data_IF_909094901834
#
_entry.id   IF_909094901834
#
_cell.length_a   1.000
_cell.length_b   1.000
_cell.length_c   1.000
_cell.angle_alpha   90.00
_cell.angle_beta   90.00
_cell.angle_gamma   90.00
#
_symmetry.space_group_name_H-M   'P 1'
#
loop_
_entity.id
_entity.type
_entity.pdbx_description
1 polymer ?
#
# COMPACT_ATOMS: atom_id res chain seq x y z
N UNK A 1 3.30 -7.98 -15.60
CA UNK A 1 4.01 -6.83 -14.32
C UNK A 1 3.23 -6.24 -13.68
N UNK A 2 3.88 -6.03 -12.30
CA UNK A 2 2.04 -4.76 -11.93
C UNK A 2 3.23 -3.39 -11.41
N UNK A 3 2.95 -2.09 -11.91
CA UNK A 3 3.95 -1.51 -11.99
C UNK A 3 3.05 -0.24 -10.34
N UNK A 4 3.90 0.71 -9.95
CA UNK A 4 3.46 1.49 -8.70
C UNK A 4 1.81 2.27 -9.17
N UNK A 5 2.19 2.51 -10.59
CA UNK A 5 0.67 3.42 -10.82
C UNK A 5 -0.29 2.45 -11.01
N UNK A 6 -0.33 1.20 -11.44
CA UNK A 6 -1.42 0.11 -11.43
C UNK A 6 -2.04 -0.58 -9.77
N UNK A 7 -0.81 -0.46 -9.12
CA UNK A 7 -1.05 -0.50 -7.12
C UNK A 7 -2.18 0.82 -6.92
N UNK A 8 -1.70 2.21 -7.65
CA UNK A 8 -2.20 3.28 -6.65
C UNK A 8 -3.49 3.37 -7.10
N UNK A 9 -3.79 3.15 -9.08
CA UNK A 9 -5.33 3.66 -8.92
C UNK A 9 -6.19 2.28 -8.61
N UNK A 10 -5.54 1.05 -8.15
CA UNK A 10 -7.01 0.00 -6.71
C UNK A 10 -6.63 0.82 -5.95
N UNK A 11 -6.19 1.47 -5.27
CA UNK A 11 -6.00 1.75 -3.63
C UNK A 11 -7.01 3.07 -3.84
N UNK A 12 -7.07 3.98 -4.48
CA UNK A 12 -7.83 4.97 -5.32
C UNK A 12 -9.10 4.67 -5.62
N UNK A 13 -9.45 3.25 -5.91
CA UNK A 13 -10.68 2.93 -5.98
C UNK A 13 -11.18 2.79 -4.34
N UNK A 14 -10.48 2.88 -3.15
CA UNK A 14 -10.91 2.92 -2.07
C UNK A 14 -11.93 4.14 -1.92
N UNK A 15 -11.25 5.10 -2.31
CA UNK A 15 -11.37 6.26 -1.81
C UNK A 15 -11.68 7.01 -0.72
N UNK A 16 -10.39 6.53 0.26
CA UNK A 16 -10.12 6.91 1.24
C UNK A 16 -9.10 8.72 1.41
N UNK A 17 -9.02 8.49 0.46
CA UNK A 17 -7.30 9.91 -0.02
C UNK A 17 -7.89 10.86 -0.90
N UNK A 18 -7.70 11.81 -0.56
CA UNK A 18 -7.48 13.05 -1.45
C UNK A 18 -6.71 13.16 -3.09
N UNK A 19 -5.45 12.49 -2.10
CA UNK A 19 -4.41 12.97 -3.70
C UNK A 19 -3.97 11.32 -2.97
N UNK A 20 -2.82 10.96 -4.53
CA UNK A 20 -2.42 9.81 -4.57
C UNK A 20 -1.22 9.92 -5.49
N UNK A 21 -0.13 9.71 -5.01
CA UNK A 21 1.20 9.65 -4.91
C UNK A 21 2.02 8.37 -5.82
N UNK A 22 2.67 8.86 -6.74
CA UNK A 22 3.88 7.41 -7.16
C UNK A 22 5.08 8.19 -6.44
N UNK A 23 5.70 7.39 -5.43
CA UNK A 23 7.04 7.99 -4.46
C UNK A 23 6.86 9.33 -4.25
N UNK A 24 7.68 10.55 -4.49
CA UNK A 24 7.41 11.34 -3.66
C UNK A 24 5.97 12.23 -3.25
N UNK A 25 5.45 12.55 -2.21
CA UNK A 25 4.60 13.01 -2.24
C UNK A 25 4.73 14.76 -1.97
N UNK A 26 3.93 15.55 -2.76
CA UNK A 26 3.94 17.00 -1.74
C UNK A 26 3.14 17.13 -0.65
N UNK A 27 4.04 17.48 -0.31
CA UNK A 27 4.34 17.51 1.96
C UNK A 27 3.35 18.87 1.88
N UNK A 28 2.71 19.63 0.88
CA UNK A 28 1.82 20.75 1.22
C UNK A 28 0.11 20.12 1.32
N UNK A 29 -0.04 18.84 0.43
CA UNK A 29 -1.35 18.57 0.39
C UNK A 29 -1.71 17.25 1.46
N UNK A 30 -2.38 17.98 2.18
CA UNK A 30 -2.97 17.04 3.43
C UNK A 30 -3.60 16.05 2.45
N UNK A 31 -3.90 14.73 3.48
CA UNK A 31 -4.94 13.70 3.29
C UNK A 31 -4.12 13.14 1.78
N UNK A 32 -2.94 12.52 2.10
CA UNK A 32 -2.36 12.07 0.91
C UNK A 32 -1.96 10.87 0.94
N UNK A 33 -1.60 10.24 -0.39
CA UNK A 33 -1.30 8.65 0.09
C UNK A 33 -0.07 8.74 -1.48
N UNK A 34 1.27 7.97 -0.51
CA UNK A 34 2.09 7.36 -1.70
C UNK A 34 2.55 6.42 -1.93
N UNK A 35 2.66 6.27 -2.48
CA UNK A 35 2.73 4.22 -3.20
C UNK A 35 4.47 4.53 -3.74
N UNK A 36 5.39 3.55 -2.48
CA UNK A 36 6.84 3.45 -2.83
C UNK A 36 7.03 2.38 -3.14
N UNK A 37 8.05 1.84 -3.74
CA UNK A 37 8.74 0.50 -3.39
C UNK A 37 9.53 0.13 -2.46
N UNK A 38 8.86 -1.36 -1.68
CA UNK A 38 9.82 -1.61 -0.87
C UNK A 38 11.42 -2.37 -0.74
N UNK A 39 11.85 -1.58 -0.72
CA UNK A 39 13.16 -1.98 -0.77
C UNK A 39 14.28 -3.03 -0.26
N UNK A 40 13.64 -3.87 0.65
CA UNK A 40 14.14 -4.92 1.40
C UNK A 40 12.88 -6.04 0.95
N UNK A 41 12.06 -6.11 0.04
CA UNK A 41 10.82 -6.81 -0.12
C UNK A 41 11.69 -8.18 -0.75
N UNK A 42 13.04 -8.72 -0.71
CA UNK A 42 13.55 -9.84 -0.93
C UNK A 42 13.72 -9.72 -2.66
N UNK A 43 14.50 -11.03 -2.45
CA UNK A 43 14.42 -12.02 -3.86
C UNK A 43 13.09 -12.19 -4.31
N UNK A 44 12.76 -12.79 -5.27
CA UNK A 44 11.93 -13.18 -6.59
C UNK A 44 11.92 -15.12 -5.51
N UNK A 45 11.12 -15.49 -4.91
CA UNK A 45 11.10 -16.93 -4.35
C UNK A 45 10.46 -17.57 -6.01
N UNK A 46 10.96 -18.88 -5.72
CA UNK A 46 10.82 -19.62 -6.64
C UNK A 46 10.41 -20.31 -5.67
N UNK A 47 9.05 -21.28 -6.22
CA UNK A 47 8.20 -22.57 -5.10
C UNK A 47 8.45 -23.56 -6.02
N UNK A 48 9.33 -24.48 -6.38
CA UNK A 48 9.93 -25.66 -6.52
C UNK A 48 10.73 -25.19 -8.18
N UNK A 49 10.12 -25.89 -9.34
CA UNK A 49 10.70 -25.04 -10.65
C UNK A 49 9.58 -24.16 -11.21
N UNK A 50 8.57 -24.33 -10.71
CA UNK A 50 7.03 -23.10 -11.34
C UNK A 50 7.56 -22.02 -11.06
N UNK A 51 8.02 -21.12 -11.82
CA UNK A 51 7.35 -20.01 -11.12
C UNK A 51 5.96 -19.34 -11.81
N UNK A 52 4.90 -19.30 -10.92
CA UNK A 52 3.70 -19.26 -11.10
C UNK A 52 3.04 -17.95 -10.61
N UNK A 53 4.05 -17.41 -10.19
CA UNK A 53 3.60 -16.16 -9.19
C UNK A 53 5.33 -14.73 -9.03
N UNK A 54 4.75 -13.94 -8.96
CA UNK A 54 5.32 -12.99 -8.54
C UNK A 54 5.41 -12.21 -7.71
N UNK A 55 6.18 -12.07 -6.65
CA UNK A 55 5.87 -10.99 -5.59
C UNK A 55 6.31 -9.22 -5.87
N UNK A 56 5.95 -8.44 -5.14
CA UNK A 56 5.87 -7.20 -5.37
C UNK A 56 5.68 -6.36 -3.83
N UNK A 57 6.75 -6.05 -3.19
CA UNK A 57 7.08 -5.42 -1.89
C UNK A 57 6.60 -3.49 -2.52
N UNK A 58 5.77 -3.31 -1.35
CA UNK A 58 4.88 -2.28 -1.62
C UNK A 58 4.89 -1.82 -0.34
N UNK A 59 5.70 0.11 -0.02
CA UNK A 59 5.76 0.68 1.39
C UNK A 59 4.51 1.88 0.95
N UNK A 60 3.32 2.23 1.55
CA UNK A 60 2.60 3.16 1.71
C UNK A 60 3.01 4.22 2.74
N UNK A 61 3.01 5.41 2.09
CA UNK A 61 2.65 6.36 3.45
C UNK A 61 2.07 7.03 3.24
N UNK A 62 0.66 6.88 4.52
CA UNK A 62 -0.54 7.92 4.54
C UNK A 62 -0.07 9.36 5.15
N UNK A 63 0.32 10.31 4.42
CA UNK A 63 0.27 11.46 4.90
C UNK A 63 -1.15 12.36 5.49
N UNK A 64 -1.30 12.28 6.52
CA UNK A 64 -2.19 12.73 7.33
C UNK A 64 -2.92 14.20 7.02
N UNK A 65 -3.26 15.10 8.79
CA UNK A 65 -3.42 16.25 9.31
C UNK A 65 -2.36 16.61 10.08
N UNK A 66 -2.88 17.68 10.36
CA UNK A 66 -2.36 17.83 11.98
C UNK A 66 -3.06 17.21 13.07
N UNK A 67 -4.19 16.79 13.23
CA UNK A 67 -4.75 15.60 14.17
C UNK A 67 -4.08 14.32 13.62
N UNK A 68 -4.10 13.74 15.29
CA UNK A 68 -2.94 12.61 15.22
C UNK A 68 -4.19 11.05 15.16
N UNK A 69 -5.28 11.57 15.91
CA UNK A 69 -6.38 10.85 15.59
C UNK A 69 -6.99 10.20 14.44
N UNK A 70 -7.30 11.51 14.02
CA UNK A 70 -7.96 11.50 12.04
C UNK A 70 -6.91 10.80 11.32
N UNK A 71 -5.41 11.21 11.44
CA UNK A 71 -4.67 10.34 11.24
C UNK A 71 -4.59 8.59 10.84
N UNK A 72 -4.26 8.44 12.76
CA UNK A 72 -4.63 7.30 12.34
C UNK A 72 -5.50 6.68 12.38
N UNK A 73 -6.90 6.89 12.12
CA UNK A 73 -7.61 6.42 11.83
C UNK A 73 -7.90 6.01 10.10
N UNK A 74 -7.38 6.91 9.32
CA UNK A 74 -7.03 7.29 8.33
C UNK A 74 -6.39 5.89 7.95
N UNK A 75 -5.16 5.32 8.72
CA UNK A 75 -4.32 4.67 8.49
C UNK A 75 -5.04 3.12 8.66
N UNK A 76 -5.39 2.96 9.85
CA UNK A 76 -6.81 2.24 9.95
C UNK A 76 -7.76 1.99 9.24
N UNK A 77 -7.93 2.63 8.73
CA UNK A 77 -9.47 2.57 7.39
C UNK A 77 -8.92 2.05 6.02
N UNK A 78 -7.57 1.72 5.80
CA UNK A 78 -6.96 1.56 4.58
C UNK A 78 -6.26 0.31 4.99
N UNK A 79 -5.81 0.49 6.63
CA UNK A 79 -5.37 -1.37 6.51
C UNK A 79 -6.79 -2.59 6.29
N UNK A 80 -7.69 -1.97 7.29
CA UNK A 80 -9.09 -3.03 7.31
C UNK A 80 -9.32 -2.79 5.51
N UNK A 81 -9.10 -2.14 4.95
CA UNK A 81 -9.84 -2.35 3.33
C UNK A 81 -8.98 -2.97 2.73
N UNK A 82 -7.46 -3.24 2.61
CA UNK A 82 -6.84 -3.87 2.03
C UNK A 82 -6.81 -5.00 2.84
N UNK A 83 -7.05 -5.45 3.97
CA UNK A 83 -7.44 -6.80 4.80
C UNK A 83 -8.70 -7.67 4.19
N UNK A 84 -9.76 -6.54 4.27
CA UNK A 84 -10.72 -7.29 3.43
C UNK A 84 -10.65 -7.43 2.20
N UNK A 85 -9.79 -7.09 1.16
CA UNK A 85 -9.84 -7.41 -0.13
C UNK A 85 -9.02 -8.90 -0.31
N UNK A 86 -8.19 -9.07 1.00
CA UNK A 86 -7.76 -10.24 0.69
C UNK A 86 -8.62 -11.34 1.34
N UNK A 87 -9.82 -11.22 1.95
CA UNK A 87 -10.10 -12.14 1.80
C UNK A 87 -11.16 -13.06 0.94
N UNK A 88 -11.21 -11.91 -0.26
CA UNK A 88 -11.97 -12.17 -1.38
C UNK A 88 -10.90 -12.95 -2.39
N UNK A 89 -11.18 -13.93 -3.15
CA UNK A 89 -10.63 -15.04 -3.83
C UNK A 89 -10.32 -14.28 -5.06
N UNK A 90 -10.61 -13.08 -5.30
CA UNK A 90 -10.96 -12.88 -7.19
C UNK A 90 -10.20 -11.21 -7.08
N UNK A 91 -9.25 -10.91 -6.71
CA UNK A 91 -8.51 -9.94 -6.95
C UNK A 91 -7.86 -9.31 -7.91
N UNK A 92 -7.97 -8.09 -8.61
CA UNK A 92 -7.67 -7.88 -9.99
C UNK A 92 -6.94 -6.18 -9.78
N UNK A 93 -5.85 -6.44 -9.99
CA UNK A 93 -5.23 -5.46 -10.36
C UNK A 93 -4.53 -5.03 -11.45
N UNK A 94 -4.92 -3.96 -11.96
CA UNK A 94 -4.05 -3.73 -13.46
C UNK A 94 -5.27 -4.30 -14.23
N UNK A 95 -6.52 -4.58 -14.36
CA UNK A 95 -7.20 -5.21 -15.48
C UNK A 95 -7.25 -7.06 -15.57
N UNK A 96 -5.83 -6.91 -15.89
CA UNK A 96 -5.37 -8.20 -16.37
C UNK A 96 -4.13 -9.19 -15.32
N UNK A 97 -4.04 -8.71 -13.93
CA UNK A 97 -3.05 -9.12 -13.85
C UNK A 97 -4.06 -9.71 -12.23
N UNK A 98 -4.44 -11.16 -12.02
CA UNK A 98 -4.87 -11.75 -10.58
C UNK A 98 -4.20 -11.53 -9.56
N UNK A 99 -4.17 -11.08 -8.52
CA UNK A 99 -3.58 -11.27 -7.16
C UNK A 99 -4.08 -12.10 -6.44
N UNK A 100 -2.90 -13.29 -5.76
CA UNK A 100 -3.46 -14.50 -5.01
C UNK A 100 -3.31 -14.05 -4.24
N UNK A 101 -2.57 -12.99 -3.37
CA UNK A 101 -2.33 -12.69 -1.89
C UNK A 101 -1.77 -11.45 -1.47
N UNK A 102 -2.34 -11.19 -0.58
CA UNK A 102 -1.71 -9.85 -0.13
C UNK A 102 -1.39 -9.99 1.23
N UNK A 103 -0.04 -9.63 1.26
CA UNK A 103 0.43 -9.82 2.93
C UNK A 103 1.15 -8.87 4.05
N UNK A 104 -0.08 -7.95 4.58
CA UNK A 104 0.64 -7.41 5.40
C UNK A 104 1.47 -7.61 6.26
N UNK A 105 2.34 -6.72 6.42
CA UNK A 105 3.99 -7.29 7.00
C UNK A 105 4.02 -6.55 8.24
N UNK A 106 2.91 -5.68 8.97
CA UNK A 106 3.02 -5.50 10.10
C UNK A 106 1.37 -5.68 10.73
N UNK A 107 1.40 -5.78 12.16
CA UNK A 107 0.30 -5.94 12.60
C UNK A 107 -0.46 -4.68 13.05
N UNK A 108 -0.51 -3.65 12.71
CA UNK A 108 -0.57 -2.41 12.87
C UNK A 108 0.07 -1.49 11.60
N UNK A 109 -0.53 0.05 11.56
CA UNK A 109 0.35 0.86 10.40
C UNK A 109 1.13 1.27 12.10
N UNK A 110 2.49 1.52 11.00
CA UNK A 110 3.49 2.24 11.64
C UNK A 110 3.55 3.42 12.38
N UNK A 111 3.69 4.05 13.22
CA UNK A 111 3.54 5.26 13.48
C UNK A 111 4.74 5.97 13.20
N UNK A 112 5.10 6.90 12.16
CA UNK A 112 6.17 7.78 11.66
C UNK A 112 6.71 9.02 12.29
N UNK A 113 5.48 9.10 13.37
CA UNK A 113 5.64 10.85 13.72
C UNK A 113 4.76 12.10 13.12
N UNK A 114 5.24 12.91 13.25
CA UNK A 114 5.47 14.37 12.52
C UNK A 114 6.36 14.58 11.26
N UNK A 115 6.04 14.87 10.31
CA UNK A 115 6.96 15.69 9.33
C UNK A 115 7.52 16.96 9.60
N UNK A 116 8.29 17.86 9.08
CA UNK A 116 8.14 19.37 9.35
C UNK A 116 7.50 20.24 9.72
N UNK A 117 5.94 20.12 8.99
CA UNK A 117 4.90 20.69 8.77
C UNK A 117 3.76 20.35 10.05
N UNK A 118 4.59 19.70 11.16
CA UNK A 118 3.66 19.16 12.10
C UNK A 118 2.38 18.11 11.62
N UNK A 119 2.47 17.58 9.90
CA UNK A 119 1.37 16.37 9.85
C UNK A 119 1.63 15.23 10.02
N UNK A 120 0.96 14.44 11.03
CA UNK A 120 1.35 13.11 10.96
C UNK A 120 1.13 12.14 10.01
N UNK A 121 1.69 11.12 10.15
CA UNK A 121 2.18 9.77 8.88
C UNK A 121 2.39 8.88 9.94
N UNK A 122 1.65 7.74 8.80
CA UNK A 122 1.88 6.75 8.80
C UNK A 122 1.76 5.99 8.09
N UNK A 123 2.54 4.38 8.17
CA UNK A 123 3.35 3.49 7.13
C UNK A 123 2.55 2.66 6.86
N UNK A 124 2.08 1.69 5.88
CA UNK A 124 1.70 0.11 5.70
C UNK A 124 2.70 -0.35 4.87
N UNK A 125 3.47 -1.79 4.73
CA UNK A 125 3.78 -2.50 4.03
C UNK A 125 3.50 -3.78 3.60
N UNK A 126 3.67 -3.94 2.89
CA UNK A 126 2.73 -4.85 2.34
C UNK A 126 4.04 -5.59 0.89
N UNK A 127 3.69 -6.77 0.83
CA UNK A 127 3.47 -7.76 -0.72
C UNK A 127 2.51 -8.44 -0.90
N UNK A 128 2.69 -8.06 -2.43
CA UNK A 128 1.65 -8.74 -3.34
C UNK A 128 2.27 -9.31 -3.90
N UNK A 129 1.51 -10.77 -3.91
CA UNK A 129 1.82 -12.20 -4.64
C UNK A 129 0.49 -12.14 -5.84
N UNK A 130 1.43 -11.91 -7.32
CA UNK A 130 0.66 -11.65 -8.13
C UNK A 130 0.71 -12.78 -9.23
N UNK A 131 0.17 -12.71 -10.53
CA UNK A 131 0.48 -14.33 -11.67
C UNK A 131 1.02 -13.49 -11.92
N UNK A 132 1.96 -14.57 -12.70
CA UNK A 132 3.49 -13.91 -13.90
C UNK A 132 2.95 -13.95 -15.41
#
# INVERSE_FOLDING_TARGET
MITLADIRDWLKSFGLFDNYYIGRIDSKKKNSLGVYNLQDAGRREVIGDLKVYEKKGVSLLIHGDTNKANTERKAWDLDNAIESVCKNENILIAKEKKVFFIELLNNEPIDVNQDADSVYEYVIEMNIYFEK
#
